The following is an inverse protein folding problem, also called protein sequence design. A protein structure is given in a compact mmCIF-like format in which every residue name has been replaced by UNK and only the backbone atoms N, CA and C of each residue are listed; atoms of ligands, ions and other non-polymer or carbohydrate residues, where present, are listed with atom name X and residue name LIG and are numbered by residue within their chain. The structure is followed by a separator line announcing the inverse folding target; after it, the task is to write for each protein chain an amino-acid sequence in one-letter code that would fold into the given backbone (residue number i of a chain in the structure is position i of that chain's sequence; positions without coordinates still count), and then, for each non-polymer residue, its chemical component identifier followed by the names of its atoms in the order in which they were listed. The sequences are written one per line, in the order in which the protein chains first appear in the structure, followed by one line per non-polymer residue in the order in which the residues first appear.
data_IF_253797225780
#
_entry.id   IF_253797225780
#
_cell.length_a   1.000
_cell.length_b   1.000
_cell.length_c   1.000
_cell.angle_alpha   90.00
_cell.angle_beta   90.00
_cell.angle_gamma   90.00
#
_symmetry.space_group_name_H-M   'P 1'
#
loop_
_entity.id
_entity.type
_entity.pdbx_description
1 polymer ?
#
# COMPACT_ATOMS: atom_id res chain seq x y z
N UNK A 1 37.53 59.96 3.99
CA UNK A 1 36.10 61.23 4.58
C UNK A 1 35.17 60.21 4.82
N UNK A 2 34.65 61.22 6.21
CA UNK A 2 33.52 61.13 7.27
C UNK A 2 33.04 59.56 6.98
N UNK A 3 32.68 59.10 8.73
CA UNK A 3 32.47 59.73 9.54
C UNK A 3 30.88 59.59 9.80
N UNK A 4 30.15 59.21 10.03
CA UNK A 4 28.59 59.44 10.62
C UNK A 4 28.62 57.90 11.99
N UNK A 5 28.85 58.26 13.14
CA UNK A 5 27.62 57.16 14.20
C UNK A 5 26.42 57.88 14.45
N UNK A 6 25.80 56.95 14.54
CA UNK A 6 24.53 57.31 15.61
C UNK A 6 24.03 55.90 16.39
N UNK A 7 23.99 56.37 17.44
CA UNK A 7 23.98 55.99 18.96
C UNK A 7 22.17 56.15 19.22
N UNK A 8 21.27 55.15 18.76
CA UNK A 8 19.78 55.02 19.60
C UNK A 8 19.76 54.19 20.46
N UNK A 9 19.35 54.73 22.27
CA UNK A 9 18.54 53.98 23.41
C UNK A 9 18.32 52.98 23.09
N UNK A 10 18.60 51.91 24.28
CA UNK A 10 17.49 50.74 24.65
C UNK A 10 16.34 51.48 25.60
N UNK A 11 15.47 51.00 25.06
CA UNK A 11 14.23 50.93 26.13
C UNK A 11 14.01 49.55 26.72
N UNK A 12 14.49 49.46 27.63
CA UNK A 12 13.16 48.01 28.32
C UNK A 12 12.26 48.47 28.82
N UNK A 13 11.22 48.06 27.81
CA UNK A 13 9.79 47.68 27.97
C UNK A 13 9.93 46.22 28.90
N UNK A 14 9.53 45.88 30.02
CA UNK A 14 9.22 45.02 31.12
C UNK A 14 8.02 44.65 30.91
N UNK A 15 7.84 43.68 30.24
CA UNK A 15 6.48 43.04 30.11
C UNK A 15 5.99 42.07 31.47
N UNK A 16 5.36 42.34 32.33
CA UNK A 16 5.12 41.31 33.23
C UNK A 16 3.93 40.32 32.46
N UNK A 17 4.94 39.29 31.99
CA UNK A 17 3.82 38.34 31.87
C UNK A 17 2.88 37.97 33.15
N UNK A 18 1.36 37.29 33.11
CA UNK A 18 0.82 36.99 33.49
C UNK A 18 1.05 35.40 33.56
N UNK A 19 1.42 34.67 34.42
CA UNK A 19 1.50 32.82 34.43
C UNK A 19 0.45 32.67 34.49
N UNK A 20 -0.50 32.50 33.05
CA UNK A 20 -1.35 32.14 32.63
C UNK A 20 -1.18 30.18 32.92
N UNK A 21 -1.19 29.45 34.25
CA UNK A 21 -1.22 28.05 34.65
C UNK A 21 -2.69 27.46 33.43
N UNK A 22 -2.32 26.97 32.59
CA UNK A 22 -3.01 26.63 31.20
C UNK A 22 -3.06 24.63 32.04
N UNK A 23 -3.81 24.34 32.51
CA UNK A 23 -4.13 23.42 33.00
C UNK A 23 -4.20 22.31 31.98
N UNK A 24 -3.55 21.34 31.06
CA UNK A 24 -2.99 20.74 30.56
C UNK A 24 -4.08 19.49 30.48
N UNK A 25 -5.65 19.95 30.46
CA UNK A 25 -6.67 18.43 30.00
C UNK A 25 -5.79 17.34 29.34
N UNK A 26 -5.38 16.71 29.74
CA UNK A 26 -4.78 15.16 29.27
C UNK A 26 -5.59 14.72 28.14
N UNK A 27 -6.11 14.50 27.13
CA UNK A 27 -7.14 13.72 25.91
C UNK A 27 -6.53 12.68 27.07
N UNK A 28 -7.68 11.74 27.03
CA UNK A 28 -7.67 10.01 27.69
C UNK A 28 -6.62 9.58 26.18
N UNK A 29 -5.73 8.83 26.23
CA UNK A 29 -4.78 8.37 25.53
C UNK A 29 -4.97 7.10 25.30
N UNK A 30 -6.04 7.05 24.06
CA UNK A 30 -6.57 5.65 24.07
C UNK A 30 -5.58 4.64 23.77
N UNK A 31 -5.39 3.59 24.67
CA UNK A 31 -4.31 2.54 24.26
C UNK A 31 -5.52 1.75 23.65
N UNK A 32 -5.06 2.25 21.81
CA UNK A 32 -5.30 1.35 20.84
C UNK A 32 -4.41 -0.05 20.87
N UNK A 33 -4.83 -0.92 22.08
CA UNK A 33 -3.83 -2.54 21.90
C UNK A 33 -4.15 -2.28 20.89
N UNK A 34 -2.55 -2.51 19.72
CA UNK A 34 -2.30 -2.54 18.64
C UNK A 34 -2.70 -4.24 18.67
N UNK A 35 -3.56 -4.65 18.01
CA UNK A 35 -4.15 -6.04 17.24
C UNK A 35 -2.70 -6.53 17.28
N UNK A 36 -2.54 -7.87 17.67
CA UNK A 36 -1.13 -8.59 17.94
C UNK A 36 -1.44 -8.88 16.45
N UNK A 37 0.08 -8.42 15.35
CA UNK A 37 0.05 -8.87 14.03
C UNK A 37 0.03 -10.42 13.72
N UNK A 38 -0.22 -10.42 13.32
CA UNK A 38 -0.54 -12.23 13.12
C UNK A 38 0.81 -12.61 11.99
N UNK A 39 2.14 -13.44 13.05
CA UNK A 39 2.74 -14.12 12.51
C UNK A 39 3.12 -15.55 12.33
N UNK A 40 3.69 -15.85 11.32
CA UNK A 40 3.46 -17.21 11.42
C UNK A 40 4.92 -17.75 12.00
N UNK A 41 4.51 -18.86 12.84
CA UNK A 41 6.12 -19.48 13.93
C UNK A 41 7.06 -19.63 12.49
N UNK A 42 8.45 -19.42 13.22
CA UNK A 42 9.55 -19.63 12.80
C UNK A 42 10.01 -20.83 13.87
N UNK A 43 11.33 -21.27 13.36
CA UNK A 43 12.27 -22.20 13.51
C UNK A 43 13.20 -21.80 14.64
N UNK A 44 13.18 -22.29 15.67
CA UNK A 44 13.89 -22.08 17.16
C UNK A 44 15.28 -20.95 16.87
N UNK A 45 15.39 -19.86 17.41
CA UNK A 45 16.52 -18.95 17.23
C UNK A 45 15.93 -18.27 16.52
N UNK A 46 15.18 -18.00 16.14
CA UNK A 46 14.41 -17.47 14.58
C UNK A 46 13.60 -16.18 15.16
N UNK A 47 13.62 -14.77 14.33
CA UNK A 47 12.50 -13.92 14.79
C UNK A 47 12.05 -12.98 13.26
N UNK A 48 10.91 -12.95 12.99
CA UNK A 48 11.10 -11.73 11.91
C UNK A 48 11.94 -10.74 12.18
N UNK A 49 12.21 -9.95 11.16
CA UNK A 49 12.24 -8.53 11.09
C UNK A 49 11.37 -7.58 9.82
N UNK A 50 11.60 -6.85 9.98
CA UNK A 50 10.92 -5.56 8.70
C UNK A 50 11.90 -5.51 8.06
N UNK A 51 11.35 -6.49 6.65
CA UNK A 51 12.32 -6.47 5.74
C UNK A 51 12.15 -4.59 5.00
N UNK A 52 10.82 -4.64 4.62
CA UNK A 52 10.41 -3.58 3.59
C UNK A 52 8.70 -3.19 4.56
N UNK A 53 8.47 -2.17 4.42
CA UNK A 53 6.89 -1.47 4.54
C UNK A 53 6.69 -0.10 4.15
N UNK A 54 5.47 0.03 3.83
CA UNK A 54 5.13 1.22 3.18
C UNK A 54 3.57 1.95 3.55
N UNK A 55 3.63 2.61 4.86
CA UNK A 55 2.49 3.37 5.69
C UNK A 55 1.57 4.36 4.94
N UNK A 56 2.23 4.74 3.52
CA UNK A 56 1.65 5.95 2.81
C UNK A 56 0.98 7.08 3.41
N UNK A 57 2.28 7.52 4.48
CA UNK A 57 2.21 8.78 5.21
C UNK A 57 2.72 10.08 4.37
N UNK A 58 2.94 9.76 3.31
CA UNK A 58 3.79 10.70 2.39
C UNK A 58 2.62 11.56 1.15
N UNK A 59 2.83 12.66 1.11
CA UNK A 59 1.97 13.32 -0.21
C UNK A 59 1.56 12.92 -1.53
N UNK A 60 2.26 12.58 -1.88
CA UNK A 60 2.24 11.29 -3.12
C UNK A 60 2.63 10.38 -2.73
N UNK A 61 2.36 8.97 -4.15
CA UNK A 61 3.24 7.79 -3.65
C UNK A 61 4.65 7.70 -3.91
N UNK A 62 5.63 6.93 -3.33
CA UNK A 62 6.45 6.72 -3.02
C UNK A 62 7.46 6.18 -4.18
N UNK A 63 7.67 6.99 -5.36
CA UNK A 63 8.04 6.38 -6.70
C UNK A 63 9.47 5.36 -6.41
N UNK A 64 10.31 5.63 -5.77
CA UNK A 64 11.55 4.81 -5.33
C UNK A 64 11.17 3.32 -4.87
N UNK A 65 10.21 3.41 -3.85
CA UNK A 65 9.10 2.15 -3.69
C UNK A 65 8.68 1.81 -5.01
N UNK A 66 7.88 2.77 -5.16
CA UNK A 66 6.35 1.74 -6.19
C UNK A 66 6.82 2.48 -7.91
N UNK A 67 6.39 1.49 -8.66
CA UNK A 67 6.15 1.92 -9.99
C UNK A 67 4.66 2.20 -10.41
N UNK A 68 4.05 3.13 -10.58
CA UNK A 68 2.95 3.80 -10.82
C UNK A 68 2.48 2.74 -12.53
N UNK A 69 1.47 1.90 -12.35
CA UNK A 69 1.15 1.41 -13.60
C UNK A 69 0.53 2.40 -14.57
N UNK A 70 0.77 2.53 -16.07
CA UNK A 70 0.11 3.38 -16.63
C UNK A 70 -0.54 2.93 -18.22
N UNK A 71 -1.54 3.93 -18.81
CA UNK A 71 -2.04 3.20 -19.80
C UNK A 71 -1.72 1.87 -20.79
N UNK A 72 -2.21 0.60 -19.75
CA UNK A 72 -2.50 -0.47 -20.24
C UNK A 72 -3.77 -1.09 -20.16
N UNK A 73 -4.24 -1.67 -20.75
CA UNK A 73 -5.73 -2.35 -20.77
C UNK A 73 -5.48 -3.58 -20.20
N UNK A 74 -6.39 -4.19 -19.09
CA UNK A 74 -6.27 -4.92 -18.14
C UNK A 74 -7.43 -5.73 -17.88
N UNK A 75 -8.15 -6.69 -18.56
CA UNK A 75 -9.15 -7.15 -18.84
C UNK A 75 -10.04 -6.01 -19.82
N UNK A 76 -11.22 -5.53 -18.99
CA UNK A 76 -12.01 -4.68 -19.54
C UNK A 76 -12.27 -3.34 -19.27
N UNK A 77 -11.02 -2.98 -18.24
CA UNK A 77 -10.45 -1.39 -17.77
C UNK A 77 -8.63 -0.92 -18.25
N UNK A 78 -8.80 -0.01 -17.57
CA UNK A 78 -7.05 0.33 -18.42
C UNK A 78 -6.78 0.63 -16.78
N UNK A 79 -5.31 0.31 -16.56
CA UNK A 79 -4.94 0.52 -15.64
C UNK A 79 -3.81 2.42 -15.64
N UNK A 80 -4.01 3.26 -14.96
CA UNK A 80 -3.51 4.70 -15.38
C UNK A 80 -2.93 5.44 -14.22
N UNK A 81 -2.14 6.26 -14.22
CA UNK A 81 -1.33 6.45 -12.66
C UNK A 81 -1.86 7.42 -12.70
N UNK A 82 -2.63 8.27 -12.62
CA UNK A 82 -3.59 9.49 -12.15
C UNK A 82 -4.55 8.98 -10.90
N UNK A 83 -5.05 7.39 -11.17
CA UNK A 83 -5.53 6.95 -10.47
C UNK A 83 -5.19 5.88 -9.03
N UNK A 84 -3.87 6.31 -8.84
CA UNK A 84 -3.04 5.83 -8.07
C UNK A 84 -2.38 6.83 -7.40
N UNK A 85 -3.00 7.45 -5.86
CA UNK A 85 -2.09 8.77 -5.19
C UNK A 85 -2.74 8.20 -3.58
N UNK A 86 -2.21 9.00 -2.66
CA UNK A 86 -2.21 8.80 -1.60
C UNK A 86 -3.62 10.14 -0.95
N UNK A 87 -4.26 9.63 -0.46
CA UNK A 87 -4.97 10.56 0.51
C UNK A 87 -4.37 11.42 1.80
N UNK A 88 -3.26 11.82 1.95
CA UNK A 88 -2.62 12.13 2.54
C UNK A 88 -2.99 11.54 4.33
N UNK A 89 -3.99 10.54 4.52
CA UNK A 89 -4.49 10.61 5.75
C UNK A 89 -3.74 9.01 5.99
N UNK A 90 -2.63 8.38 5.16
CA UNK A 90 -2.39 7.61 5.80
C UNK A 90 -2.64 6.08 4.27
N UNK A 91 -3.37 6.29 3.39
CA UNK A 91 -3.26 5.33 2.72
C UNK A 91 -3.08 5.69 1.34
N UNK A 92 -2.99 4.66 0.23
CA UNK A 92 -2.62 4.28 -0.71
C UNK A 92 -4.08 3.98 -1.26
N UNK A 93 -5.09 5.27 -2.01
CA UNK A 93 -5.74 4.98 -2.94
C UNK A 93 -5.69 4.49 -4.24
N UNK A 94 -6.10 3.40 -4.68
CA UNK A 94 -6.25 3.02 -6.13
C UNK A 94 -8.05 2.87 -6.48
N UNK A 95 -7.69 4.03 -7.02
CA UNK A 95 -9.37 4.41 -7.83
C UNK A 95 -10.04 3.69 -8.95
N UNK A 96 -11.15 3.11 -9.05
CA UNK A 96 -11.79 2.85 -10.40
C UNK A 96 -12.55 3.98 -10.40
N UNK A 97 -12.83 4.63 -11.65
CA UNK A 97 -13.79 5.49 -12.46
C UNK A 97 -14.14 5.10 -13.77
N UNK A 98 -15.35 5.31 -14.41
CA UNK A 98 -15.91 5.49 -15.39
C UNK A 98 -15.43 6.61 -16.28
N UNK A 99 -14.64 6.92 -17.23
CA UNK A 99 -14.05 8.12 -18.26
C UNK A 99 -14.03 8.09 -19.35
N UNK A 100 -14.96 8.79 -19.96
CA UNK A 100 -15.43 8.70 -21.00
C UNK A 100 -16.39 7.33 -21.76
N UNK A 101 -15.76 6.85 -22.62
CA UNK A 101 -16.00 5.03 -22.75
C UNK A 101 -15.32 4.12 -21.99
N UNK A 102 -14.14 4.45 -21.38
CA UNK A 102 -13.36 3.63 -21.18
C UNK A 102 -14.05 3.23 -19.34
N UNK A 103 -12.86 2.29 -19.09
CA UNK A 103 -13.45 2.34 -16.98
C UNK A 103 -11.96 2.14 -16.33
N UNK A 104 -10.94 3.38 -15.79
CA UNK A 104 -9.90 3.20 -15.71
C UNK A 104 -9.12 2.62 -14.13
N UNK A 105 -8.51 2.61 -13.87
CA UNK A 105 -8.25 2.31 -12.26
C UNK A 105 -6.94 2.11 -11.84
N UNK A 106 -6.26 2.50 -10.76
CA UNK A 106 -4.90 2.40 -10.07
C UNK A 106 -4.34 1.27 -10.15
N UNK A 107 -3.09 1.40 -9.95
CA UNK A 107 -2.30 -0.02 -10.01
C UNK A 107 -0.84 0.24 -9.53
N UNK A 108 -0.50 -0.14 -8.68
CA UNK A 108 1.31 -0.31 -8.19
C UNK A 108 1.54 -1.62 -8.06
N UNK A 109 2.62 -1.09 -8.70
CA UNK A 109 3.80 -2.52 -8.08
C UNK A 109 5.58 -2.28 -7.68
N UNK A 110 6.16 -3.17 -7.43
CA UNK A 110 7.10 -2.90 -6.49
C UNK A 110 8.32 -3.53 -7.74
N UNK A 111 8.07 -3.55 -9.05
CA UNK A 111 8.98 -4.40 -10.18
C UNK A 111 10.50 -3.24 -10.16
N UNK A 112 11.71 -4.03 -10.34
CA UNK A 112 12.88 -3.38 -9.87
C UNK A 112 13.33 -2.59 -9.19
N UNK A 113 12.55 -2.78 -7.95
CA UNK A 113 12.56 -1.36 -6.81
C UNK A 113 12.89 -2.31 -5.44
N UNK A 114 11.93 -3.27 -4.87
CA UNK A 114 12.01 -4.37 -4.06
C UNK A 114 11.25 -5.18 -4.35
N UNK A 115 12.07 -6.48 -4.74
CA UNK A 115 11.83 -7.97 -4.85
C UNK A 115 11.97 -8.65 -4.01
N UNK A 116 11.76 -9.39 -3.21
CA UNK A 116 12.17 -10.49 -2.04
C UNK A 116 11.52 -12.14 -2.77
N UNK A 117 12.60 -12.89 -2.14
CA UNK A 117 11.91 -14.16 -2.27
C UNK A 117 11.55 -15.00 -0.28
N UNK A 118 10.56 -15.62 -0.51
CA UNK A 118 10.10 -16.10 0.76
C UNK A 118 9.91 -14.70 1.56
N UNK A 119 9.45 -14.98 2.90
CA UNK A 119 8.84 -13.49 3.72
C UNK A 119 7.42 -13.74 3.92
N UNK A 120 7.28 -12.97 4.68
CA UNK A 120 5.64 -12.92 5.27
C UNK A 120 4.77 -11.66 4.89
N UNK A 121 4.00 -11.44 3.88
CA UNK A 121 3.50 -10.17 3.70
C UNK A 121 2.06 -10.02 3.60
N UNK A 122 1.88 -8.84 4.31
CA UNK A 122 0.77 -8.53 4.77
C UNK A 122 0.77 -6.75 3.92
N UNK A 123 -0.72 -7.31 3.55
CA UNK A 123 -1.70 -6.06 2.96
C UNK A 123 -2.93 -5.46 3.73
N UNK A 124 -3.00 -4.17 4.54
CA UNK A 124 -4.50 -3.86 5.28
C UNK A 124 -5.30 -2.99 4.41
N UNK A 125 -6.05 -3.43 3.75
CA UNK A 125 -7.49 -2.91 2.76
C UNK A 125 -8.07 -2.88 3.00
N UNK A 126 -9.20 -1.54 2.66
CA UNK A 126 -10.92 -1.73 2.43
C UNK A 126 -11.03 -2.13 1.09
N UNK A 127 -11.99 -2.38 1.00
CA UNK A 127 -12.92 -3.24 0.00
C UNK A 127 -13.86 -1.76 -0.57
N UNK A 128 -14.31 -2.13 -2.13
CA UNK A 128 -15.31 -0.89 -2.26
C UNK A 128 -16.92 -1.78 -1.71
N UNK A 129 -17.69 -0.65 -2.14
CA UNK A 129 -19.23 -1.38 -1.74
C UNK A 129 -20.02 -1.15 -2.80
N UNK A 130 -19.68 -1.32 -4.50
CA UNK A 130 -20.32 -0.88 -5.88
C UNK A 130 -19.98 -2.29 -6.51
N UNK A 131 -20.34 -2.71 -7.30
CA UNK A 131 -20.03 -3.68 -8.23
C UNK A 131 -19.32 -3.70 -8.83
N UNK A 132 -18.97 -4.67 -9.51
CA UNK A 132 -17.69 -4.38 -10.86
C UNK A 132 -16.37 -3.69 -10.24
N UNK A 133 -15.73 -4.10 -8.80
CA UNK A 133 -14.40 -4.21 -8.70
C UNK A 133 -13.83 -5.37 -8.87
N UNK A 134 -12.37 -5.60 -9.39
CA UNK A 134 -11.39 -6.81 -8.86
C UNK A 134 -10.89 -6.63 -8.29
N UNK A 135 -10.26 -6.06 -7.13
CA UNK A 135 -9.45 -5.69 -6.05
C UNK A 135 -8.54 -7.26 -6.00
N UNK A 136 -6.97 -6.93 -6.36
CA UNK A 136 -6.16 -8.18 -5.93
C UNK A 136 -4.63 -7.41 -5.15
N UNK A 137 -4.30 -8.44 -4.30
CA UNK A 137 -3.24 -8.24 -3.61
C UNK A 137 -2.36 -9.65 -4.09
N UNK A 138 -1.67 -9.52 -4.61
CA UNK A 138 -0.39 -10.47 -5.29
C UNK A 138 1.05 -10.26 -5.25
N UNK A 139 1.77 -11.17 -5.92
CA UNK A 139 3.37 -11.64 -6.35
C UNK A 139 3.23 -11.72 -7.63
N UNK A 140 4.09 -11.51 -8.30
CA UNK A 140 4.68 -12.16 -9.46
C UNK A 140 5.87 -12.05 -9.37
N UNK A 141 6.45 -13.39 -9.87
CA UNK A 141 7.54 -13.66 -10.41
C UNK A 141 8.42 -13.36 -11.80
N UNK A 142 9.31 -12.32 -12.13
CA UNK A 142 9.58 -11.95 -13.29
C UNK A 142 9.86 -13.50 -14.32
N UNK A 143 9.91 -14.53 -13.89
CA UNK A 143 9.77 -15.83 -14.74
C UNK A 143 8.62 -16.70 -14.41
N UNK A 144 7.89 -16.20 -14.57
CA UNK A 144 6.28 -16.76 -14.60
C UNK A 144 5.79 -17.38 -15.43
N UNK A 145 6.12 -16.61 -16.94
CA UNK A 145 6.12 -17.63 -18.20
C UNK A 145 6.89 -18.49 -18.17
N UNK A 146 7.94 -18.70 -17.83
CA UNK A 146 8.20 -19.93 -18.07
C UNK A 146 7.76 -21.11 -17.89
N UNK A 147 7.94 -22.16 -19.25
CA UNK A 147 7.28 -23.36 -19.30
C UNK A 147 8.09 -24.34 -18.38
N UNK A 148 7.65 -25.22 -17.63
CA UNK A 148 8.01 -26.28 -16.87
C UNK A 148 7.95 -26.43 -15.65
N UNK A 149 8.51 -27.15 -14.70
CA UNK A 149 8.87 -27.12 -13.24
C UNK A 149 8.10 -27.23 -12.48
N UNK A 150 6.85 -27.58 -12.93
CA UNK A 150 5.73 -27.40 -11.73
C UNK A 150 5.50 -25.73 -11.22
N UNK A 151 5.78 -24.63 -11.63
CA UNK A 151 5.69 -22.98 -11.48
C UNK A 151 6.96 -22.86 -10.20
N UNK A 152 7.84 -24.07 -9.94
CA UNK A 152 8.96 -23.72 -9.45
C UNK A 152 9.76 -22.73 -9.97
N UNK A 153 9.78 -22.49 -11.07
CA UNK A 153 10.67 -21.68 -12.03
C UNK A 153 10.28 -20.43 -12.17
N UNK A 154 9.17 -19.98 -11.88
CA UNK A 154 8.00 -19.21 -11.95
C UNK A 154 6.74 -19.05 -11.35
N UNK A 155 6.28 -18.47 -10.92
CA UNK A 155 4.96 -18.36 -10.09
C UNK A 155 4.03 -17.09 -9.69
N UNK A 156 3.15 -17.04 -10.09
CA UNK A 156 2.36 -16.05 -9.42
C UNK A 156 1.14 -16.25 -8.50
N UNK A 157 1.21 -15.59 -7.42
CA UNK A 157 0.71 -15.71 -6.23
C UNK A 157 0.19 -14.94 -5.94
N UNK A 158 -1.29 -14.94 -5.92
CA UNK A 158 -2.26 -13.97 -5.46
C UNK A 158 -3.06 -14.56 -3.83
N UNK A 159 -2.54 -13.46 -3.16
CA UNK A 159 -2.94 -13.58 -1.93
C UNK A 159 -4.23 -13.59 -1.56
N UNK A 160 -4.71 -12.41 -2.14
CA UNK A 160 -6.13 -12.20 -2.08
C UNK A 160 -6.29 -11.97 -3.77
N UNK A 161 -7.84 -11.92 -4.20
CA UNK A 161 -8.78 -11.99 -5.15
C UNK A 161 -10.26 -11.55 -4.77
N UNK A 162 -10.63 -10.68 -4.82
CA UNK A 162 -12.34 -10.22 -4.66
C UNK A 162 -13.20 -9.31 -5.61
N UNK A 163 -13.59 -10.48 -6.60
CA UNK A 163 -14.23 -9.67 -7.92
C UNK A 163 -15.76 -9.81 -7.55
N UNK A 164 -15.59 -10.43 -6.02
CA UNK A 164 -17.48 -10.07 -5.40
C UNK A 164 -17.73 -8.83 -4.38
N UNK A 165 -18.95 -8.75 -4.33
CA UNK A 165 -19.48 -7.87 -3.40
C UNK A 165 -19.65 -8.50 -1.57
N UNK A 166 -20.13 -9.81 -1.76
CA UNK A 166 -20.39 -10.36 -0.54
C UNK A 166 -18.49 -11.13 -0.03
N UNK A 167 -18.87 -12.03 1.06
CA UNK A 167 -17.81 -12.32 1.86
C UNK A 167 -16.67 -13.31 1.35
N UNK A 168 -16.60 -13.55 -0.58
CA UNK A 168 -16.36 -14.59 -0.94
C UNK A 168 -14.40 -13.95 -1.50
N UNK A 169 -13.74 -14.50 -1.34
CA UNK A 169 -12.85 -14.06 -1.92
C UNK A 169 -11.80 -14.84 -2.31
N UNK A 170 -10.66 -15.66 -3.25
CA UNK A 170 -10.03 -16.34 -3.59
C UNK A 170 -8.47 -16.11 -3.54
N UNK A 171 -7.84 -17.27 -3.11
CA UNK A 171 -6.22 -17.69 -3.27
C UNK A 171 -5.68 -18.31 -4.25
N UNK A 172 -4.69 -18.09 -5.28
CA UNK A 172 -4.19 -18.63 -6.54
C UNK A 172 -3.35 -18.46 -6.83
N UNK A 173 -2.68 -19.66 -7.85
CA UNK A 173 -1.19 -20.16 -8.34
C UNK A 173 -1.50 -19.63 -9.70
N UNK A 174 -0.66 -19.34 -10.17
CA UNK A 174 -0.58 -19.48 -11.97
C UNK A 174 0.73 -19.57 -11.94
N UNK A 175 0.93 -20.59 -13.00
CA UNK A 175 2.14 -20.29 -13.34
C UNK A 175 2.29 -21.15 -15.13
N UNK A 176 3.87 -21.33 -16.11
CA UNK A 176 3.77 -21.37 -17.11
C UNK A 176 3.05 -20.52 -17.92
N UNK A 177 3.46 -19.09 -17.53
CA UNK A 177 2.56 -18.07 -18.29
C UNK A 177 1.00 -18.31 -18.59
N UNK A 178 0.96 -16.94 -19.30
CA UNK A 178 -1.14 -16.67 -19.70
C UNK A 178 -1.54 -17.15 -20.83
N UNK A 179 -0.75 -18.47 -21.58
CA UNK A 179 -0.70 -19.00 -22.87
C UNK A 179 -1.25 -20.20 -22.97
N UNK A 180 -0.90 -21.53 -23.92
CA UNK A 180 -1.79 -22.39 -24.14
C UNK A 180 -1.63 -23.17 -22.83
N UNK A 181 0.26 -22.95 -22.29
CA UNK A 181 0.66 -23.81 -21.40
C UNK A 181 0.42 -23.79 -20.02
N UNK A 182 -0.83 -22.49 -19.84
CA UNK A 182 -0.89 -21.77 -18.73
C UNK A 182 -1.45 -22.90 -17.77
N UNK A 183 -0.70 -23.02 -16.46
CA UNK A 183 -1.44 -23.86 -15.49
C UNK A 183 -2.13 -22.99 -13.94
N UNK A 184 -3.00 -23.25 -13.35
CA UNK A 184 -3.46 -22.72 -12.02
C UNK A 184 -3.86 -23.74 -11.53
N UNK A 185 -4.04 -23.39 -10.06
CA UNK A 185 -4.42 -23.92 -8.54
C UNK A 185 -4.89 -22.37 -7.58
N UNK A 186 -5.94 -22.94 -6.72
CA UNK A 186 -6.60 -21.87 -6.39
C UNK A 186 -8.12 -22.45 -5.37
N UNK A 187 -8.16 -21.84 -4.45
CA UNK A 187 -9.46 -21.53 -3.50
C UNK A 187 -10.31 -20.47 -3.29
N UNK A 188 -11.38 -20.94 -3.28
CA UNK A 188 -12.42 -20.28 -2.98
C UNK A 188 -12.91 -20.49 -1.68
N UNK A 189 -12.87 -19.26 -1.36
CA UNK A 189 -13.61 -19.45 0.51
C UNK A 189 -14.03 -18.00 0.95
N UNK A 190 -15.45 -17.94 1.96
CA UNK A 190 -15.60 -16.79 2.71
C UNK A 190 -14.99 -16.17 4.06
N UNK A 191 -14.62 -15.08 3.83
CA UNK A 191 -14.31 -14.46 5.28
C UNK A 191 -15.27 -13.67 5.87
N UNK A 192 -16.22 -13.91 6.96
CA UNK A 192 -17.35 -13.30 7.00
C UNK A 192 -17.13 -11.84 7.62
N UNK A 193 -17.91 -10.76 6.97
CA UNK A 193 -17.88 -9.41 7.17
C UNK A 193 -16.66 -8.40 6.53
N UNK A 194 -16.16 -9.65 5.30
CA UNK A 194 -14.93 -8.84 4.67
C UNK A 194 -15.39 -8.19 3.37
#
# INVERSE_FOLDING_TARGET
MKSLALSRAALILSLLIPCVTTSLWAAPQTDQAAASEFLPPLPEGKSWQLAWSDEFDGQAVDQAKWELCGDWKRRDGFWVKEDAYTDGDGHLILRTKKDGDRYTCGSVRTRGKFEHRYGYWVCRCKFQRQQGHWPAFWLHANSVGKVGNEGRDGTEIDIMEKPWLDDRTTQNLHWDGYGKEHKSAGTKFEVPGL
#
